data_IF_651410405956
#
_entry.id   IF_651410405956
#
_cell.length_a   1.000
_cell.length_b   1.000
_cell.length_c   1.000
_cell.angle_alpha   90.00
_cell.angle_beta   90.00
_cell.angle_gamma   90.00
#
_symmetry.space_group_name_H-M   'P 1'
#
loop_
_entity.id
_entity.type
_entity.pdbx_description
1 polymer ?
#
# COMPACT_ATOMS: atom_id res chain seq x y z
N UNK A 1 22.10 7.93 5.23
CA UNK A 1 22.93 8.43 4.59
C UNK A 1 21.55 9.31 4.13
N UNK A 2 21.39 10.61 3.67
CA UNK A 2 20.72 11.66 3.44
C UNK A 2 20.73 11.48 1.57
N UNK A 3 19.97 11.61 0.70
CA UNK A 3 20.16 11.70 -0.83
C UNK A 3 20.27 13.08 -0.79
N UNK A 4 21.51 13.08 -2.12
CA UNK A 4 21.42 14.82 -2.80
C UNK A 4 20.85 15.31 -2.86
N UNK A 5 20.77 17.15 -3.31
CA UNK A 5 19.54 17.87 -3.62
C UNK A 5 19.58 17.29 -5.15
N UNK A 6 20.51 17.01 -5.87
CA UNK A 6 20.18 16.86 -7.28
C UNK A 6 19.40 15.66 -7.39
N UNK A 7 19.41 14.47 -6.81
CA UNK A 7 18.28 13.47 -6.77
C UNK A 7 17.48 13.72 -6.40
N UNK A 8 16.62 14.36 -5.34
CA UNK A 8 15.95 14.87 -4.63
C UNK A 8 15.19 15.49 -5.60
N UNK A 9 15.51 16.73 -6.28
CA UNK A 9 15.16 17.36 -7.26
C UNK A 9 14.47 16.71 -8.75
N UNK A 10 15.41 15.62 -8.98
CA UNK A 10 15.07 14.57 -10.01
C UNK A 10 13.51 13.62 -9.81
N UNK A 11 13.40 13.02 -8.48
CA UNK A 11 12.85 12.61 -7.60
C UNK A 11 11.10 13.08 -7.58
N UNK A 12 11.40 14.61 -7.38
CA UNK A 12 10.52 15.37 -6.81
C UNK A 12 9.79 16.03 -8.23
N UNK A 13 10.72 15.65 -9.41
CA UNK A 13 9.94 16.50 -10.29
C UNK A 13 9.02 15.97 -11.27
N UNK A 14 7.55 16.02 -11.14
CA UNK A 14 6.75 15.30 -12.34
C UNK A 14 6.74 14.71 -12.92
N UNK A 15 7.46 15.76 -13.79
CA UNK A 15 7.61 15.43 -15.34
C UNK A 15 8.10 13.80 -15.73
N UNK A 16 9.35 13.70 -14.82
CA UNK A 16 10.80 12.15 -14.91
C UNK A 16 9.64 10.64 -14.69
N UNK A 17 8.68 10.98 -14.09
CA UNK A 17 7.57 10.07 -14.14
C UNK A 17 6.40 9.75 -15.39
N UNK A 18 7.01 10.69 -16.92
CA UNK A 18 5.45 10.64 -17.85
C UNK A 18 6.02 9.72 -18.70
N UNK A 19 6.13 8.46 -18.17
CA UNK A 19 6.02 7.79 -19.02
C UNK A 19 5.60 6.27 -18.44
N UNK A 20 4.83 5.27 -19.39
CA UNK A 20 3.53 4.48 -19.38
C UNK A 20 4.28 3.47 -18.20
N UNK A 21 5.54 3.37 -17.81
CA UNK A 21 5.78 2.35 -16.58
C UNK A 21 6.15 3.16 -15.23
N UNK A 22 5.87 4.42 -15.58
CA UNK A 22 6.18 5.45 -13.76
C UNK A 22 4.79 6.13 -14.10
N UNK A 23 3.53 5.95 -14.62
CA UNK A 23 2.89 7.20 -14.10
C UNK A 23 2.07 6.49 -13.42
N UNK A 24 2.01 5.60 -12.88
CA UNK A 24 1.08 4.51 -11.95
C UNK A 24 1.48 5.39 -10.72
N UNK A 25 2.83 6.41 -10.06
CA UNK A 25 3.29 6.50 -9.04
C UNK A 25 2.08 8.23 -8.83
N UNK A 26 1.25 8.70 -9.74
CA UNK A 26 0.20 8.76 -9.56
C UNK A 26 -1.19 8.65 -9.66
N UNK A 27 -1.09 7.09 -9.77
CA UNK A 27 -2.40 6.98 -9.89
C UNK A 27 -3.42 6.91 -8.71
N UNK A 28 -4.45 7.46 -8.86
CA UNK A 28 -5.28 7.76 -7.82
C UNK A 28 -5.79 6.55 -6.78
N UNK A 29 -4.91 6.63 -5.53
CA UNK A 29 -5.53 4.98 -4.47
C UNK A 29 -6.81 5.17 -3.65
N UNK A 30 -7.72 6.37 -4.11
CA UNK A 30 -9.40 6.22 -3.56
C UNK A 30 -10.15 4.90 -4.52
N UNK A 31 -11.07 4.60 -3.58
CA UNK A 31 -12.01 4.20 -4.42
C UNK A 31 -12.75 4.60 -5.46
N UNK A 32 -13.33 4.29 -6.77
CA UNK A 32 -14.29 4.75 -7.78
C UNK A 32 -14.67 3.40 -8.05
N UNK A 33 -16.28 3.04 -7.93
CA UNK A 33 -16.97 2.55 -8.64
C UNK A 33 -17.28 2.62 -9.94
N UNK A 34 -17.02 3.77 -10.61
CA UNK A 34 -16.96 3.55 -11.96
C UNK A 34 -15.53 2.95 -12.96
N UNK A 35 -14.57 2.39 -12.22
CA UNK A 35 -13.51 2.09 -12.31
C UNK A 35 -13.18 0.91 -11.56
N UNK A 36 -13.24 0.84 -10.55
CA UNK A 36 -13.31 -0.98 -9.58
C UNK A 36 -14.30 -1.20 -9.80
N UNK A 37 -13.95 -2.94 -10.05
CA UNK A 37 -14.59 -4.09 -10.26
C UNK A 37 -14.00 -5.40 -9.52
N UNK A 38 -14.99 -6.36 -9.13
CA UNK A 38 -14.37 -7.27 -8.35
C UNK A 38 -14.02 -8.32 -9.53
N UNK A 39 -14.04 -8.28 -10.93
CA UNK A 39 -13.29 -8.97 -11.91
C UNK A 39 -11.98 -8.63 -12.41
N UNK A 40 -11.93 -6.92 -11.83
CA UNK A 40 -10.17 -6.61 -11.73
C UNK A 40 -9.73 -7.12 -10.91
N UNK A 41 -10.16 -7.39 -9.83
CA UNK A 41 -9.76 -7.58 -8.50
C UNK A 41 -9.17 -8.69 -8.53
N UNK A 42 -9.95 -10.14 -9.65
CA UNK A 42 -9.75 -11.13 -9.47
C UNK A 42 -8.42 -11.36 -10.61
N UNK A 43 -8.74 -10.39 -12.14
CA UNK A 43 -7.30 -10.14 -12.62
C UNK A 43 -6.09 -10.33 -11.97
N UNK A 44 -5.88 -9.63 -10.95
CA UNK A 44 -4.83 -8.90 -10.48
C UNK A 44 -3.99 -9.89 -9.55
N UNK A 45 -5.02 -10.79 -9.13
CA UNK A 45 -5.13 -11.91 -8.01
C UNK A 45 -4.62 -12.98 -8.80
N UNK A 46 -4.63 -13.16 -10.06
CA UNK A 46 -4.86 -14.27 -10.81
C UNK A 46 -3.30 -14.97 -10.79
N UNK A 47 -3.55 -16.67 -10.51
CA UNK A 47 -2.25 -17.12 -10.29
C UNK A 47 -1.78 -16.99 -9.00
N UNK A 48 -1.63 -16.32 -8.33
CA UNK A 48 -1.51 -15.73 -6.81
C UNK A 48 -2.44 -16.86 -5.77
N UNK A 49 -1.41 -17.10 -4.39
CA UNK A 49 -2.42 -17.97 -2.92
C UNK A 49 -3.61 -17.32 -3.13
N UNK A 50 -4.41 -16.29 -3.84
CA UNK A 50 -5.59 -15.77 -3.57
C UNK A 50 -6.58 -16.57 -4.86
N UNK A 51 -6.01 -16.49 -5.98
CA UNK A 51 -6.83 -16.84 -6.73
C UNK A 51 -7.72 -18.67 -6.89
N UNK A 52 -8.37 -18.47 -6.60
CA UNK A 52 -9.42 -19.76 -6.56
C UNK A 52 -9.48 -20.89 -5.16
N UNK A 53 -8.86 -19.74 -3.97
CA UNK A 53 -8.93 -20.79 -3.05
C UNK A 53 -10.49 -21.19 -3.08
N UNK A 54 -10.32 -22.45 -1.99
CA UNK A 54 -11.61 -23.16 -2.06
C UNK A 54 -12.43 -22.23 -0.54
N UNK A 55 -11.64 -21.65 0.56
CA UNK A 55 -12.23 -21.08 1.64
C UNK A 55 -11.99 -19.73 1.87
N UNK A 56 -11.70 -18.74 1.02
CA UNK A 56 -12.46 -17.83 0.33
C UNK A 56 -12.46 -17.03 -0.72
N UNK A 57 -13.30 -16.15 -1.08
CA UNK A 57 -13.52 -15.53 -2.01
C UNK A 57 -12.43 -14.13 -2.14
N UNK A 58 -11.56 -14.50 -2.19
CA UNK A 58 -10.46 -13.09 -1.97
C UNK A 58 -10.77 -11.80 -2.33
N UNK A 59 -11.20 -12.10 -4.06
CA UNK A 59 -11.72 -10.69 -4.72
C UNK A 59 -12.95 -9.90 -4.30
N UNK A 60 -14.19 -10.79 -3.76
CA UNK A 60 -14.56 -10.44 -2.82
C UNK A 60 -14.15 -9.45 -2.03
N UNK A 61 -13.53 -9.64 -0.98
CA UNK A 61 -13.40 -9.24 0.52
C UNK A 61 -12.55 -8.44 0.35
N UNK A 62 -11.67 -8.23 -0.69
CA UNK A 62 -10.59 -7.23 -1.02
C UNK A 62 -11.43 -6.43 -1.81
N UNK A 63 -12.10 -6.44 -2.64
CA UNK A 63 -13.25 -5.38 -3.40
C UNK A 63 -13.97 -4.33 -2.10
N UNK A 64 -14.95 -5.63 -1.23
CA UNK A 64 -15.84 -4.94 -0.19
C UNK A 64 -14.83 -4.26 0.66
N UNK A 65 -13.29 -4.75 0.95
CA UNK A 65 -12.42 -3.60 1.98
C UNK A 65 -11.96 -2.26 1.11
N UNK A 66 -11.84 -2.22 0.03
CA UNK A 66 -11.77 -1.15 -0.93
C UNK A 66 -12.86 -0.22 -0.88
N UNK A 67 -13.99 -0.47 -0.96
CA UNK A 67 -15.30 0.07 -0.87
C UNK A 67 -15.68 0.65 0.13
N UNK A 68 -15.61 -0.09 1.45
CA UNK A 68 -15.59 0.37 2.92
C UNK A 68 -14.81 1.46 3.73
N UNK A 69 -13.57 1.07 3.18
CA UNK A 69 -12.38 2.09 3.57
C UNK A 69 -12.78 3.00 2.60
N UNK A 70 -12.60 3.23 0.99
CA UNK A 70 -12.61 4.80 0.72
C UNK A 70 -11.25 4.35 -0.55
N UNK A 71 -10.55 2.93 -0.26
CA UNK A 71 -8.98 2.60 -0.92
C UNK A 71 -9.59 2.00 -2.19
N UNK A 72 -8.81 2.25 -3.19
CA UNK A 72 -8.64 1.29 -4.34
C UNK A 72 -8.25 -0.38 -4.24
N UNK A 73 -9.03 -1.04 -4.04
CA UNK A 73 -8.99 -2.53 -4.44
C UNK A 73 -8.09 -3.10 -5.55
N UNK A 74 -7.92 -2.63 -5.97
CA UNK A 74 -6.74 -3.12 -6.76
C UNK A 74 -5.42 -2.54 -6.31
N UNK A 75 -5.49 -1.56 -5.58
CA UNK A 75 -3.78 -1.00 -4.90
C UNK A 75 -4.06 -2.51 -3.68
N UNK A 76 -5.14 -2.47 -2.86
CA UNK A 76 -5.07 -3.64 -1.82
C UNK A 76 -4.46 -4.80 -2.52
N UNK A 77 -5.30 -5.23 -3.46
CA UNK A 77 -4.81 -6.72 -3.84
C UNK A 77 -2.69 -6.75 -4.44
N UNK A 78 -2.70 -5.69 -5.10
CA UNK A 78 -1.57 -5.49 -5.16
C UNK A 78 -0.50 -5.15 -4.01
N UNK A 79 -0.82 -4.66 -3.39
CA UNK A 79 0.00 -4.14 -2.08
C UNK A 79 -0.22 -5.71 -0.93
N UNK A 80 -1.28 -6.49 -1.36
CA UNK A 80 -1.00 -8.05 -0.50
C UNK A 80 -0.02 -8.79 -1.14
N UNK A 81 -0.27 -9.19 -2.35
CA UNK A 81 0.90 -9.91 -2.93
C UNK A 81 2.35 -9.49 -3.12
N UNK A 82 2.49 -8.04 -2.62
CA UNK A 82 3.67 -7.80 -2.87
C UNK A 82 4.01 -7.67 -0.93
N UNK A 83 3.46 -7.86 -0.12
CA UNK A 83 3.63 -7.82 1.04
C UNK A 83 3.73 -9.90 1.78
N UNK A 84 2.78 -10.36 1.19
CA UNK A 84 3.01 -11.64 1.71
C UNK A 84 3.29 -12.96 0.28
N UNK A 85 4.02 -11.93 -1.05
CA UNK A 85 4.55 -12.54 -1.65
C UNK A 85 3.36 -13.54 -2.65
N UNK A 86 3.69 -13.97 -3.96
CA UNK A 86 2.69 -14.70 -4.60
C UNK A 86 2.24 -15.61 -4.57
N UNK A 87 2.85 -16.47 -3.38
CA UNK A 87 2.93 -17.44 -3.33
C UNK A 87 2.00 -17.82 -1.70
N UNK A 88 1.92 -16.85 -1.43
CA UNK A 88 1.75 -16.74 0.34
C UNK A 88 2.92 -17.35 0.98
N UNK A 89 4.12 -17.04 0.71
CA UNK A 89 4.78 -17.46 1.80
C UNK A 89 5.32 -17.16 3.06
N UNK A 90 4.71 -15.77 3.26
CA UNK A 90 4.12 -15.12 4.62
C UNK A 90 3.78 -16.21 5.55
N UNK A 91 4.07 -16.69 7.05
CA UNK A 91 3.17 -17.07 7.71
C UNK A 91 1.85 -16.28 8.09
N UNK A 92 1.70 -14.55 8.27
CA UNK A 92 1.04 -13.84 8.51
C UNK A 92 -0.45 -14.13 7.69
N UNK A 93 -0.20 -14.36 5.94
CA UNK A 93 -1.31 -14.84 5.65
C UNK A 93 -1.70 -15.72 5.78
N UNK A 94 -0.96 -17.04 6.14
CA UNK A 94 -1.33 -18.60 6.49
C UNK A 94 -2.13 -18.84 7.77
N UNK A 95 -2.10 -17.61 8.85
CA UNK A 95 -2.13 -17.56 10.34
C UNK A 95 -1.38 -18.91 11.16
N UNK A 96 -0.50 -19.02 10.53
CA UNK A 96 0.58 -20.19 11.36
C UNK A 96 1.70 -19.98 12.11
N UNK A 97 2.19 -18.56 12.11
CA UNK A 97 2.88 -18.02 13.03
C UNK A 97 3.03 -18.89 14.11
N UNK A 98 3.97 -19.39 14.50
CA UNK A 98 4.21 -20.32 16.12
C UNK A 98 3.77 -19.07 17.24
N UNK A 99 3.00 -19.71 17.69
CA UNK A 99 2.89 -18.61 19.13
C UNK A 99 2.11 -17.86 18.77
N UNK A 100 1.33 -17.50 17.66
CA UNK A 100 0.26 -16.51 16.90
C UNK A 100 -0.51 -16.88 15.96
N UNK A 101 -0.72 -18.69 16.75
CA UNK A 101 -1.44 -18.62 15.63
C UNK A 101 -3.18 -18.22 15.74
N UNK A 102 -4.00 -17.76 14.03
CA UNK A 102 -4.92 -17.57 14.03
C UNK A 102 -5.53 -16.23 14.05
N UNK A 103 -3.88 -15.25 14.21
CA UNK A 103 -3.90 -14.19 13.54
C UNK A 103 -3.35 -13.77 12.48
N UNK A 104 -3.68 -12.97 11.47
CA UNK A 104 -3.25 -12.39 10.03
C UNK A 104 -2.94 -11.00 10.27
N UNK A 105 -2.28 -10.87 9.28
CA UNK A 105 -1.67 -9.42 8.97
C UNK A 105 -1.22 -9.75 7.48
N UNK A 106 -2.24 -9.05 6.02
CA UNK A 106 -2.08 -9.45 5.16
C UNK A 106 -1.23 -7.87 4.64
N UNK A 107 -0.76 -6.83 5.18
CA UNK A 107 -0.56 -5.83 4.64
C UNK A 107 1.13 -5.23 5.48
N UNK A 108 1.77 -6.46 6.37
CA UNK A 108 2.66 -6.28 7.69
C UNK A 108 2.74 -5.04 8.10
N UNK A 109 1.71 -4.85 8.33
CA UNK A 109 1.90 -3.48 9.49
C UNK A 109 1.96 -4.15 11.11
N UNK A 110 2.90 -2.97 11.28
CA UNK A 110 3.74 -2.73 12.39
C UNK A 110 4.93 -4.26 12.31
N UNK A 111 5.15 -5.02 11.46
CA UNK A 111 6.21 -5.42 11.26
C UNK A 111 7.73 -4.73 10.72
N UNK A 112 8.26 -3.87 11.84
CA UNK A 112 9.02 -3.68 11.88
C UNK A 112 10.21 -4.33 11.84
N UNK A 113 11.35 -4.19 10.80
CA UNK A 113 12.64 -4.93 11.03
C UNK A 113 13.49 -4.65 12.29
N UNK A 114 13.99 -6.29 13.20
CA UNK A 114 14.93 -6.51 14.08
C UNK A 114 16.13 -6.92 13.92
N UNK A 115 17.06 -7.00 14.59
CA UNK A 115 18.28 -7.11 14.78
C UNK A 115 17.57 -9.47 14.71
N UNK A 116 16.66 -9.74 15.21
CA UNK A 116 16.71 -10.79 16.02
C UNK A 116 15.61 -11.33 14.61
N UNK A 117 16.18 -12.99 13.78
CA UNK A 117 15.45 -13.85 12.87
C UNK A 117 13.98 -13.80 13.27
N UNK A 118 13.70 -13.36 12.10
CA UNK A 118 12.26 -13.62 12.09
C UNK A 118 11.47 -12.14 12.70
N UNK A 119 12.31 -11.14 13.79
CA UNK A 119 11.59 -10.17 14.70
C UNK A 119 10.73 -9.72 13.57
N UNK A 120 10.39 -9.28 12.60
CA UNK A 120 9.47 -8.45 11.72
C UNK A 120 8.44 -9.27 11.47
N UNK A 121 8.26 -10.38 11.32
CA UNK A 121 7.19 -11.64 10.82
C UNK A 121 6.41 -11.36 12.47
N UNK A 122 7.09 -11.75 13.72
CA UNK A 122 6.26 -11.51 15.06
C UNK A 122 6.22 -10.37 15.12
N UNK A 123 6.67 -9.14 14.90
CA UNK A 123 6.03 -8.20 15.12
C UNK A 123 4.56 -7.73 14.44
N UNK A 124 4.31 -8.02 13.41
CA UNK A 124 3.60 -8.20 12.80
C UNK A 124 2.19 -8.82 13.27
N UNK A 125 3.07 -9.93 13.68
CA UNK A 125 1.98 -10.94 14.52
C UNK A 125 1.33 -10.50 15.33
N UNK A 126 2.20 -9.53 16.52
CA UNK A 126 2.09 -8.62 17.50
C UNK A 126 1.23 -7.64 17.09
N UNK A 127 1.65 -6.95 16.21
CA UNK A 127 0.35 -6.23 15.87
C UNK A 127 -0.91 -6.60 16.01
N UNK A 128 -1.15 -7.71 15.13
CA UNK A 128 -2.30 -8.36 14.39
C UNK A 128 -3.28 -8.63 15.56
N UNK A 129 -2.91 -9.11 16.87
CA UNK A 129 -3.23 -9.22 18.38
C UNK A 129 -3.60 -8.20 19.41
N UNK A 130 -2.48 -7.05 18.83
CA UNK A 130 -2.89 -6.02 20.64
C UNK A 130 -2.67 -4.32 19.48
N UNK A 131 -2.40 -4.32 18.18
CA UNK A 131 -2.25 -2.68 17.82
C UNK A 131 -0.60 -2.96 17.99
N UNK A 132 -0.80 -1.32 18.41
CA UNK A 132 0.62 -0.57 18.19
C UNK A 132 1.58 -0.78 19.49
N UNK A 133 0.98 -0.88 20.44
CA UNK A 133 1.35 -0.98 21.84
C UNK A 133 1.11 -2.15 22.47
N UNK A 134 1.85 -3.02 21.67
CA UNK A 134 1.47 -4.68 22.42
C UNK A 134 2.04 -5.03 23.79
N UNK A 135 3.19 -4.57 24.35
CA UNK A 135 3.36 -4.47 25.41
C UNK A 135 2.08 -4.12 26.44
N UNK A 136 1.30 -3.03 26.11
CA UNK A 136 -0.03 -3.10 27.34
C UNK A 136 -0.71 -4.67 26.92
N UNK A 137 -0.85 -5.08 25.76
CA UNK A 137 -1.62 -6.34 25.86
C UNK A 137 -3.42 -5.72 25.82
N UNK A 138 -3.58 -4.33 25.06
CA UNK A 138 -5.26 -3.68 25.59
C UNK A 138 -4.94 -3.25 23.97
N UNK A 139 -6.53 -2.94 23.04
CA UNK A 139 -6.93 -2.63 22.36
C UNK A 139 -7.42 -1.49 22.46
N UNK A 140 -7.27 -0.39 22.05
CA UNK A 140 -7.44 1.14 22.15
C UNK A 140 -8.80 1.02 21.12
N UNK A 141 -9.55 2.03 21.34
CA UNK A 141 -10.80 2.54 20.31
C UNK A 141 -10.37 2.45 19.23
N UNK A 142 -9.40 3.75 19.13
CA UNK A 142 -8.38 3.46 17.81
C UNK A 142 -8.77 1.82 16.87
N UNK A 143 -7.44 1.71 17.60
CA UNK A 143 -7.12 0.23 17.24
C UNK A 143 -8.35 -0.96 16.60
N UNK A 144 -9.66 -0.54 17.70
CA UNK A 144 -10.34 -1.61 17.60
C UNK A 144 -11.55 -1.00 16.69
N UNK A 145 -11.53 0.33 15.68
CA UNK A 145 -12.04 1.19 14.90
C UNK A 145 -11.34 0.33 13.38
N UNK A 146 -9.42 -0.15 13.63
CA UNK A 146 -9.22 -1.18 12.28
C UNK A 146 -9.37 -2.42 12.91
N UNK A 147 -11.06 -2.68 13.11
CA UNK A 147 -10.96 -4.34 13.23
C UNK A 147 -10.38 -4.87 14.25
N UNK A 148 -8.85 -4.59 15.13
CA UNK A 148 -8.32 -5.20 15.79
C UNK A 148 -8.86 -6.07 17.11
N UNK A 149 -8.92 -7.70 17.76
CA UNK A 149 -7.50 -8.45 16.79
C UNK A 149 -7.91 -9.02 15.58
N UNK A 150 -6.87 -8.92 14.37
CA UNK A 150 -7.15 -9.45 13.47
C UNK A 150 -7.04 -11.20 13.76
N UNK A 151 -8.49 -11.63 13.70
CA UNK A 151 -8.55 -13.57 14.29
C UNK A 151 -8.88 -13.78 13.02
N UNK A 152 -9.46 -13.18 11.86
CA UNK A 152 -9.66 -13.63 10.53
C UNK A 152 -9.06 -13.28 9.50
N UNK A 153 -8.89 -13.81 7.98
CA UNK A 153 -8.29 -13.24 6.77
C UNK A 153 -8.87 -12.41 6.77
N UNK A 154 -10.89 -12.25 6.73
CA UNK A 154 -11.82 -11.30 6.31
C UNK A 154 -11.31 -9.76 7.06
N UNK A 155 -11.00 -9.62 8.68
CA UNK A 155 -11.06 -8.79 9.58
C UNK A 155 -9.35 -8.43 9.36
N UNK A 156 -8.49 -9.00 8.90
CA UNK A 156 -6.72 -8.58 8.40
C UNK A 156 -6.92 -7.76 7.09
N UNK A 157 -7.78 -7.97 6.42
CA UNK A 157 -7.75 -7.28 4.69
C UNK A 157 -8.80 -6.32 5.24
N UNK A 158 -9.65 -5.86 5.61
CA UNK A 158 -10.85 -5.21 6.24
C UNK A 158 -10.22 -4.08 6.64
N UNK A 159 -9.67 -4.59 7.90
CA UNK A 159 -8.89 -3.87 9.28
C UNK A 159 -7.48 -3.29 8.35
N UNK A 160 -6.60 -3.41 7.58
CA UNK A 160 -5.87 -3.25 6.74
C UNK A 160 -6.12 -1.63 6.03
N UNK A 161 -7.04 -2.43 5.26
CA UNK A 161 -7.44 -1.37 4.75
C UNK A 161 -8.17 0.08 5.31
N UNK A 162 -8.69 0.04 6.49
CA UNK A 162 -9.51 1.13 6.72
C UNK A 162 -7.79 1.82 7.96
N UNK A 163 -6.76 1.09 7.87
CA UNK A 163 -5.50 1.63 8.67
C UNK A 163 -4.98 2.14 7.92
N UNK A 164 -4.89 1.54 6.28
CA UNK A 164 -4.35 2.12 5.42
C UNK A 164 -4.94 3.46 4.58
N UNK A 165 -6.06 3.65 4.75
CA UNK A 165 -7.03 4.84 4.57
C UNK A 165 -6.63 5.91 5.59
N UNK A 166 -6.91 6.09 6.81
CA UNK A 166 -6.58 6.82 7.78
C UNK A 166 -5.12 7.08 7.89
N UNK A 167 -4.27 6.53 7.53
CA UNK A 167 -2.77 6.52 7.52
C UNK A 167 -2.48 8.31 6.93
N UNK A 168 -3.08 7.64 4.81
CA UNK A 168 -2.46 8.58 4.29
C UNK A 168 -3.74 8.93 3.46
N UNK A 169 -4.38 8.29 2.76
CA UNK A 169 -5.93 8.37 1.96
C UNK A 169 -6.62 9.72 2.58
N UNK A 170 -6.83 9.26 3.51
CA UNK A 170 -8.09 10.47 4.14
C UNK A 170 -7.14 11.61 4.49
N UNK A 171 -5.94 11.58 4.38
CA UNK A 171 -5.26 12.90 4.67
C UNK A 171 -5.06 13.82 3.19
N UNK A 172 -5.78 13.35 1.85
CA UNK A 172 -5.17 13.70 0.96
C UNK A 172 -4.33 13.24 0.27
N UNK A 173 -3.29 12.55 1.03
CA UNK A 173 -1.99 11.72 0.13
C UNK A 173 -2.26 10.50 -0.56
N UNK A 174 -3.35 10.23 -1.21
CA UNK A 174 -4.13 9.29 -2.38
C UNK A 174 -3.49 9.13 -3.37
N UNK A 175 -2.22 9.18 -3.82
CA UNK A 175 -1.04 8.94 -5.26
C UNK A 175 0.44 8.60 -3.95
N UNK A 176 0.49 7.35 -4.91
CA UNK A 176 1.98 7.15 -3.91
C UNK A 176 3.29 8.15 -3.86
N UNK A 177 2.78 9.34 -5.13
CA UNK A 177 3.82 10.27 -5.42
C UNK A 177 3.31 11.12 -3.84
N UNK A 178 2.29 11.58 -3.96
CA UNK A 178 1.77 12.35 -2.50
C UNK A 178 2.33 11.93 -1.32
N UNK A 179 2.23 10.34 -1.16
CA UNK A 179 2.47 9.23 -0.20
C UNK A 179 4.26 9.55 0.36
N UNK A 180 5.17 9.78 -0.77
CA UNK A 180 6.38 9.73 -0.82
C UNK A 180 6.95 11.27 -0.27
N UNK A 181 6.46 11.91 -1.14
CA UNK A 181 6.66 13.52 -0.80
C UNK A 181 6.04 14.55 -0.09
N UNK A 182 4.48 14.45 0.66
CA UNK A 182 4.23 15.50 0.98
C UNK A 182 3.89 16.60 0.51
N UNK A 183 3.71 17.00 -0.20
CA UNK A 183 3.52 18.24 -1.08
C UNK A 183 2.21 18.97 -0.96
N UNK A 184 1.14 18.29 -0.45
CA UNK A 184 -0.32 18.86 -0.33
C UNK A 184 -0.19 20.21 0.36
N UNK A 185 -1.27 20.77 -0.39
CA UNK A 185 -1.14 22.51 -0.23
C UNK A 185 -2.60 22.50 0.84
N UNK A 186 -2.64 21.92 2.13
CA UNK A 186 -4.04 21.41 2.79
C UNK A 186 -3.41 22.66 3.85
N UNK A 187 -2.45 23.42 4.17
CA UNK A 187 -2.31 24.18 5.03
C UNK A 187 -1.52 23.69 6.34
N UNK A 188 -1.30 22.00 5.97
CA UNK A 188 -0.53 21.13 7.56
C UNK A 188 1.47 21.88 6.54
N UNK A 189 2.43 21.35 7.47
CA UNK A 189 3.83 21.38 7.70
C UNK A 189 4.05 20.48 6.23
N UNK A 190 4.29 20.97 5.04
CA UNK A 190 5.03 19.77 3.63
C UNK A 190 6.14 19.03 4.32
N UNK A 191 6.46 18.28 3.81
CA UNK A 191 7.59 16.93 3.88
C UNK A 191 7.26 16.19 5.22
N UNK A 192 6.52 16.51 6.38
CA UNK A 192 6.85 15.69 7.36
C UNK A 192 6.17 14.24 7.62
N UNK A 193 4.69 14.37 6.72
CA UNK A 193 4.29 12.80 6.81
C UNK A 193 4.59 12.04 5.51
N UNK A 194 6.02 11.78 5.45
CA UNK A 194 6.24 10.61 4.18
C UNK A 194 5.99 8.87 4.60
N UNK A 195 5.65 8.43 3.88
CA UNK A 195 5.46 6.89 3.73
C UNK A 195 6.90 6.31 4.24
N UNK A 196 7.81 6.50 3.18
CA UNK A 196 9.12 5.74 3.41
C UNK A 196 10.66 6.76 3.34
N UNK A 197 11.32 6.44 3.68
CA UNK A 197 12.42 7.06 3.68
C UNK A 197 13.38 7.46 3.14
N UNK A 198 13.09 6.44 1.76
CA UNK A 198 13.49 6.04 0.28
C UNK A 198 12.84 6.70 -0.78
N UNK A 199 13.91 7.39 -1.14
CA UNK A 199 13.46 8.83 -2.13
C UNK A 199 12.67 7.93 -3.18
N UNK A 200 13.01 7.48 -4.04
CA UNK A 200 12.87 6.49 -5.18
C UNK A 200 11.25 5.75 -4.83
N UNK A 201 11.05 5.29 -3.20
CA UNK A 201 9.73 4.52 -3.22
C UNK A 201 8.40 5.46 -4.26
N UNK A 202 8.10 6.39 -4.47
CA UNK A 202 6.93 6.63 -5.71
C UNK A 202 7.68 6.04 -7.07
N UNK A 203 8.55 6.48 -7.50
CA UNK A 203 9.16 5.72 -8.84
C UNK A 203 9.53 4.21 -8.88
N UNK A 204 9.58 3.58 -7.86
CA UNK A 204 10.03 2.47 -7.62
C UNK A 204 8.38 1.28 -7.81
N UNK A 205 7.49 1.79 -6.80
CA UNK A 205 6.45 1.57 -6.57
C UNK A 205 5.64 1.53 -7.54
N UNK A 206 5.49 2.82 -8.79
CA UNK A 206 4.80 3.00 -9.59
C UNK A 206 5.26 2.28 -10.78
N UNK A 207 6.37 1.63 -10.85
CA UNK A 207 6.89 0.87 -12.29
C UNK A 207 6.58 -0.44 -11.44
N UNK A 208 6.33 -0.88 -10.12
CA UNK A 208 5.80 -2.29 -9.78
C UNK A 208 4.20 -2.56 -10.12
N UNK A 209 3.50 -1.68 -9.67
CA UNK A 209 2.00 -1.79 -10.31
C UNK A 209 1.82 -1.50 -11.50
N UNK A 210 2.17 -0.79 -12.71
CA UNK A 210 2.78 -0.72 -13.76
C UNK A 210 2.76 -2.45 -14.23
N UNK A 211 3.72 -3.13 -13.72
CA UNK A 211 4.15 -3.97 -14.01
C UNK A 211 3.11 -5.57 -13.92
N UNK A 212 2.19 -5.30 -13.02
CA UNK A 212 1.33 -6.30 -12.29
C UNK A 212 0.00 -5.62 -12.87
N UNK A 213 -0.51 -4.80 -13.65
CA UNK A 213 -1.33 -4.83 -14.29
C UNK A 213 -0.75 -4.65 -15.93
N UNK A 214 0.13 -4.78 -16.42
CA UNK A 214 0.68 -4.68 -17.72
C UNK A 214 1.01 -6.16 -17.75
N UNK A 215 1.08 -7.19 -16.65
CA UNK A 215 1.22 -9.01 -16.71
C UNK A 215 -0.36 -9.51 -16.87
N UNK A 216 -1.25 -8.59 -16.37
CA UNK A 216 -2.55 -9.05 -16.85
C UNK A 216 -3.33 -8.48 -17.74
N UNK A 217 -3.10 -7.72 -17.95
CA UNK A 217 -3.74 -7.05 -19.56
C UNK A 217 -4.09 -6.19 -18.92
N UNK A 218 -4.08 -5.67 -18.30
CA UNK A 218 -5.12 -4.35 -17.33
C UNK A 218 -4.65 -2.93 -17.36
N UNK A 219 -3.76 -2.83 -18.50
CA UNK A 219 -2.94 -1.58 -18.32
C UNK A 219 -3.59 -0.63 -19.57
N UNK A 220 -4.93 -0.64 -19.86
CA UNK A 220 -5.77 -0.18 -20.77
C UNK A 220 -7.00 0.06 -20.28
N UNK A 221 -6.98 -0.41 -18.73
CA UNK A 221 -8.37 -0.15 -17.61
C UNK A 221 -8.47 1.46 -17.59
N UNK A 222 -9.64 1.87 -17.09
CA UNK A 222 -9.50 3.64 -16.63
C UNK A 222 -8.83 3.63 -15.38
N UNK A 223 -8.08 3.70 -15.61
CA UNK A 223 -7.20 4.58 -14.29
C UNK A 223 -6.89 5.71 -14.44
N UNK A 224 -7.55 6.48 -13.14
CA UNK A 224 -7.63 8.15 -12.42
C UNK A 224 -6.09 8.04 -12.37
N UNK A 225 -5.20 9.43 -12.91
CA UNK A 225 -3.86 10.08 -11.73
C UNK A 225 -4.03 11.73 -12.05
N UNK A 226 -3.70 11.72 -10.83
CA UNK A 226 -3.69 12.95 -9.87
C UNK A 226 -1.73 13.54 -10.18
N UNK A 227 -1.70 14.59 -10.89
CA UNK A 227 -0.45 15.41 -11.50
C UNK A 227 -0.34 16.17 -10.55
N UNK A 228 0.78 16.67 -10.00
CA UNK A 228 1.14 17.88 -9.07
C UNK A 228 1.54 18.50 -10.15
N UNK A 229 1.11 19.76 -9.70
CA UNK A 229 2.13 21.11 -10.65
C UNK A 229 2.12 22.06 -9.83
N UNK A 230 3.85 22.22 -9.82
CA UNK A 230 4.38 23.19 -8.81
C UNK A 230 4.61 24.86 -9.83
N UNK A 231 4.17 25.82 -8.67
CA UNK A 231 4.06 27.27 -9.43
C UNK A 231 5.51 27.72 -9.76
N UNK A 232 6.82 27.39 -9.64
CA UNK A 232 7.86 27.67 -9.70
C UNK A 232 8.93 26.08 -10.34
N UNK A 233 8.08 25.27 -11.55
CA UNK A 233 9.23 24.27 -12.11
C UNK A 233 10.38 25.13 -12.47
N UNK A 234 11.64 23.97 -12.65
CA UNK A 234 12.25 24.77 -13.76
C UNK A 234 11.82 24.28 -15.13
N UNK A 235 12.75 25.61 -15.92
CA UNK A 235 12.45 25.23 -17.55
C UNK A 235 12.81 23.34 -18.08
N UNK A 236 13.86 23.13 -17.87
CA UNK A 236 13.97 21.93 -18.09
C UNK A 236 14.24 21.02 -16.57
N UNK A 237 13.40 19.29 -17.10
CA UNK A 237 14.08 18.38 -16.06
C UNK A 237 15.29 17.93 -16.56
N UNK A 238 15.89 17.59 -14.99
CA UNK A 238 17.37 16.76 -15.07
C UNK A 238 16.90 15.19 -15.44
N UNK A 239 18.18 14.78 -16.26
CA UNK A 239 18.63 13.37 -15.94
C UNK A 239 18.82 12.75 -14.68
N UNK A 240 18.53 11.36 -14.63
CA UNK A 240 18.99 10.79 -12.97
C UNK A 240 20.16 11.03 -12.91
N UNK A 241 20.60 11.96 -11.46
CA UNK A 241 21.88 11.74 -11.16
C UNK A 241 22.28 10.45 -10.87
N UNK A 242 24.11 10.43 -11.36
CA UNK A 242 25.17 9.37 -11.17
C UNK A 242 25.45 8.89 -10.19
#
# INVERSE_FOLDING_TARGET
>A
MAARTEVVSYFMDPRNYFTPERIFAFEMLGFDPTVHTIEGVREIIRGSFMDGSADYDYAQIIYEAGENAGVSPYFLASRIIQEMGFNGESALCRGDLTGYEGYYNFFDIGAYATTEPGGAVINGAKYAQWGRDWEAQEITDTEASFLLPWTSVERSIKGGALWIASGYIDKGQNTLYFQKFDVLDDGTDRYNHQYAQNIMMAYSEGLRYYRSYDSIGMTDAGFEFIIPVYNNMPESYGSLPE
#
